data_IF_970940433752
#
_entry.id   IF_970940433752
#
_cell.length_a   1.000
_cell.length_b   1.000
_cell.length_c   1.000
_cell.angle_alpha   90.00
_cell.angle_beta   90.00
_cell.angle_gamma   90.00
#
_symmetry.space_group_name_H-M   'P 1'
#
loop_
_entity.id
_entity.type
_entity.pdbx_description
1 polymer ?
#
# COMPACT_ATOMS: atom_id res chain seq x y z
N UNK A 1 -24.68 5.22 -3.57
CA UNK A 1 -23.67 5.97 -4.05
C UNK A 1 -22.34 5.28 -4.50
N UNK A 2 -21.88 5.21 -5.96
CA UNK A 2 -20.34 4.34 -5.44
C UNK A 2 -19.49 5.77 -4.54
N UNK A 3 -18.51 5.17 -3.49
CA UNK A 3 -17.42 5.93 -2.52
C UNK A 3 -16.72 6.62 -3.50
N UNK A 4 -16.33 8.13 -3.58
CA UNK A 4 -15.37 8.43 -4.43
C UNK A 4 -13.83 8.36 -3.60
N UNK A 5 -14.19 7.46 -2.34
CA UNK A 5 -12.53 7.47 -1.57
C UNK A 5 -12.07 6.18 -1.52
N UNK A 6 -10.76 5.98 -1.78
CA UNK A 6 -9.95 4.60 -1.84
C UNK A 6 -8.83 5.18 -1.04
N UNK A 7 -8.46 3.91 -0.50
CA UNK A 7 -7.08 3.68 0.42
C UNK A 7 -6.15 3.98 -0.21
N UNK A 8 -5.28 4.43 -0.56
CA UNK A 8 -4.09 3.82 -1.34
C UNK A 8 -2.39 3.73 0.05
N UNK A 9 -2.07 2.50 0.02
CA UNK A 9 -1.45 1.62 0.90
C UNK A 9 0.09 1.44 -0.08
N UNK A 10 1.22 2.59 0.11
CA UNK A 10 2.27 2.38 -0.59
C UNK A 10 3.40 2.12 0.22
N UNK A 11 4.23 1.05 -0.17
CA UNK A 11 5.17 0.63 0.75
C UNK A 11 6.67 0.11 -0.28
N UNK A 12 7.91 0.26 0.02
CA UNK A 12 8.79 -0.11 -0.47
C UNK A 12 9.24 -1.81 0.33
N UNK A 13 8.62 -2.21 1.28
CA UNK A 13 8.53 -3.48 1.99
C UNK A 13 10.19 -3.23 2.22
N UNK A 14 10.59 -2.14 2.64
CA UNK A 14 12.22 -1.78 3.00
C UNK A 14 11.88 -2.17 4.94
N UNK A 15 10.73 -1.63 4.95
CA UNK A 15 10.53 -1.52 7.12
C UNK A 15 10.16 -3.11 7.54
N UNK A 16 10.46 -2.87 9.04
CA UNK A 16 10.54 -4.14 9.86
C UNK A 16 8.84 -4.76 9.53
N UNK A 17 8.98 -6.03 9.32
CA UNK A 17 8.42 -6.63 8.77
C UNK A 17 6.75 -6.73 10.08
N UNK A 18 7.24 -6.84 11.64
CA UNK A 18 6.52 -6.96 12.53
C UNK A 18 5.52 -5.30 12.46
N UNK A 19 6.35 -4.28 11.99
CA UNK A 19 5.90 -3.09 12.23
C UNK A 19 5.00 -2.94 10.96
N UNK A 20 5.13 -3.01 9.38
CA UNK A 20 4.31 -3.17 8.54
C UNK A 20 2.85 -3.87 8.56
N UNK A 21 3.30 -5.52 9.24
CA UNK A 21 1.83 -6.29 9.73
C UNK A 21 0.80 -5.73 10.77
N UNK A 22 1.40 -4.40 11.97
CA UNK A 22 1.00 -4.18 12.84
C UNK A 22 0.17 -2.88 12.16
N UNK A 23 0.63 -1.69 10.89
CA UNK A 23 -0.14 -0.66 10.36
C UNK A 23 -1.15 -1.35 9.75
N UNK A 24 -0.66 -2.63 8.22
CA UNK A 24 -1.68 -3.09 7.97
C UNK A 24 -3.04 -3.87 8.67
N UNK A 25 -2.40 -4.46 9.71
CA UNK A 25 -3.87 -5.01 10.74
C UNK A 25 -5.04 -4.09 11.25
N UNK A 26 -4.21 -2.89 11.22
CA UNK A 26 -4.78 -1.93 11.97
C UNK A 26 -5.75 -1.15 10.92
N UNK A 27 -5.35 -0.91 9.82
CA UNK A 27 -5.97 -0.59 8.40
C UNK A 27 -7.15 -0.89 8.40
N UNK A 28 -6.93 -2.32 7.80
CA UNK A 28 -8.24 -3.47 7.45
C UNK A 28 -9.33 -3.29 8.81
N UNK A 29 -8.58 -3.05 10.29
CA UNK A 29 -10.04 -2.73 11.20
C UNK A 29 -10.72 -1.96 11.53
N UNK A 30 -10.01 -0.55 10.56
CA UNK A 30 -10.88 1.07 10.73
C UNK A 30 -11.26 1.48 9.58
N UNK A 31 -10.52 0.73 8.12
CA UNK A 31 -11.01 1.08 6.51
C UNK A 31 -12.19 1.23 6.43
N UNK A 32 -13.44 0.04 7.11
CA UNK A 32 -14.77 0.23 7.04
C UNK A 32 -14.76 -0.34 5.41
N UNK A 33 -15.69 -0.23 4.64
CA UNK A 33 -15.49 -0.32 3.19
C UNK A 33 -15.19 -0.09 2.08
N UNK A 34 -14.08 0.89 2.52
CA UNK A 34 -13.27 1.82 1.49
C UNK A 34 -12.59 0.81 0.73
N UNK A 35 -12.43 1.06 -0.37
CA UNK A 35 -11.65 -0.04 -1.53
C UNK A 35 -10.00 0.46 -0.65
N UNK A 36 -9.22 -0.26 -1.04
CA UNK A 36 -7.80 -0.88 -0.74
C UNK A 36 -7.12 -0.64 -2.06
N UNK A 37 -6.31 -0.05 -2.47
CA UNK A 37 -5.42 -0.44 -3.73
C UNK A 37 -3.83 -0.32 -2.64
N UNK A 38 -3.07 -1.14 -3.15
CA UNK A 38 -1.39 -1.20 -2.44
C UNK A 38 -0.69 -1.03 -4.10
N UNK A 39 -0.04 -0.20 -3.05
CA UNK A 39 1.33 -0.32 -4.50
C UNK A 39 2.56 -1.17 -3.37
N UNK A 40 3.85 -2.10 -4.26
CA UNK A 40 4.48 -2.44 -3.32
C UNK A 40 5.72 -2.62 -4.24
N UNK A 41 6.93 -3.22 -3.93
CA UNK A 41 8.09 -3.82 -4.26
C UNK A 41 7.65 -5.47 -4.36
N UNK A 42 7.29 -6.15 -3.45
CA UNK A 42 6.74 -7.57 -2.98
C UNK A 42 5.53 -7.85 -3.16
N UNK A 43 4.86 -8.84 -3.69
CA UNK A 43 3.63 -8.46 -3.94
C UNK A 43 2.60 -8.89 -2.08
N UNK A 44 2.28 -8.41 -2.10
CA UNK A 44 1.22 -8.25 -0.68
C UNK A 44 -0.06 -8.63 -0.65
N UNK A 45 -0.69 -9.30 -0.05
CA UNK A 45 -2.13 -9.42 0.31
C UNK A 45 -2.68 -8.23 1.47
N UNK A 46 -3.28 -7.46 0.36
CA UNK A 46 -4.41 -5.97 0.92
C UNK A 46 -4.45 -5.39 -0.36
N UNK A 47 -6.33 -6.01 -0.14
CA UNK A 47 -6.86 -4.91 -1.26
C UNK A 47 -6.18 -5.10 -2.86
N UNK A 48 -6.81 -4.73 -3.75
CA UNK A 48 -6.18 -4.63 -4.96
C UNK A 48 -4.39 -4.29 -4.91
N UNK A 49 -4.03 -5.35 -4.73
CA UNK A 49 -2.05 -5.06 -5.02
C UNK A 49 -1.50 -4.97 -6.68
N UNK A 50 -0.61 -3.46 -6.97
CA UNK A 50 -0.09 -3.37 -8.07
C UNK A 50 1.53 -3.44 -7.03
N UNK A 51 2.23 -4.70 -7.98
CA UNK A 51 3.51 -5.03 -7.60
C UNK A 51 4.54 -4.74 -8.66
N UNK A 52 5.05 -3.52 -8.08
CA UNK A 52 5.84 -2.77 -9.23
C UNK A 52 7.70 -3.45 -8.96
N UNK A 53 7.32 -4.86 -8.32
CA UNK A 53 9.10 -5.24 -8.29
C UNK A 53 10.14 -3.96 -7.47
N UNK A 54 10.95 -5.28 -7.28
CA UNK A 54 12.29 -4.11 -6.60
C UNK A 54 13.20 -3.66 -7.40
N UNK A 55 13.26 -2.38 -7.18
CA UNK A 55 14.31 -1.59 -7.22
C UNK A 55 14.47 -0.36 -5.83
N UNK A 56 15.43 0.13 -6.84
CA UNK A 56 15.71 1.55 -5.83
C UNK A 56 14.87 2.62 -5.34
N UNK A 57 14.87 3.12 -4.63
CA UNK A 57 14.41 3.82 -4.12
C UNK A 57 14.46 5.16 -4.71
N UNK A 58 13.82 5.92 -5.19
CA UNK A 58 13.47 7.39 -5.80
C UNK A 58 12.63 8.19 -5.78
N UNK A 59 13.00 9.01 -4.70
CA UNK A 59 11.81 10.57 -4.34
C UNK A 59 11.13 10.58 -6.29
N UNK A 60 12.25 10.62 -7.25
CA UNK A 60 11.34 11.05 -8.65
C UNK A 60 10.06 10.51 -8.49
N UNK A 61 10.04 8.94 -8.50
CA UNK A 61 9.17 7.86 -8.87
C UNK A 61 8.00 8.18 -8.07
N UNK A 62 8.23 8.42 -6.28
CA UNK A 62 7.11 8.62 -5.40
C UNK A 62 6.85 10.20 -5.57
N UNK A 63 7.15 11.14 -6.32
CA UNK A 63 6.80 12.70 -6.28
C UNK A 63 5.78 12.39 -7.53
N UNK A 64 6.45 11.81 -8.84
CA UNK A 64 5.47 11.41 -9.67
C UNK A 64 4.67 10.72 -9.62
N UNK A 65 3.81 9.74 -8.71
CA UNK A 65 3.10 9.18 -8.09
C UNK A 65 2.67 8.20 -9.37
N UNK A 66 4.48 7.12 -9.37
CA UNK A 66 4.43 6.36 -10.38
C UNK A 66 5.06 6.75 -11.36
#
# INVERSE_FOLDING_TARGET
MKNQVTVLYYTSNREDEKFETRIRKNLLKNCGDLPIVSVSQKPIDLGRNICVGVHENSYTSEFMQI
#
